data_IF_054648778958
#
_entry.id   IF_054648778958
#
_cell.length_a   1.000
_cell.length_b   1.000
_cell.length_c   1.000
_cell.angle_alpha   90.00
_cell.angle_beta   90.00
_cell.angle_gamma   90.00
#
_symmetry.space_group_name_H-M   'P 1'
#
loop_
_entity.id
_entity.type
_entity.pdbx_description
1 polymer ?
#
# COMPACT_ATOMS: atom_id res chain seq x y z
N UNK A 1 -22.57 1.99 5.97
CA UNK A 1 -21.84 0.84 5.73
C UNK A 1 -21.49 0.91 3.85
N UNK A 2 -22.73 1.17 3.33
CA UNK A 2 -22.93 1.21 1.48
C UNK A 2 -21.51 1.58 1.20
N UNK A 3 -20.91 3.33 1.51
CA UNK A 3 -19.72 3.72 0.89
C UNK A 3 -18.31 2.98 1.30
N UNK A 4 -18.59 2.79 2.55
CA UNK A 4 -17.39 2.08 2.76
C UNK A 4 -16.89 0.84 2.36
N UNK A 5 -18.26 0.16 1.97
CA UNK A 5 -17.42 -1.07 1.43
C UNK A 5 -16.96 -1.22 -0.41
N UNK A 6 -18.12 0.32 -0.94
CA UNK A 6 -17.70 0.56 -2.47
C UNK A 6 -15.78 0.85 -2.16
N UNK A 7 -15.44 1.38 -1.67
CA UNK A 7 -14.13 2.17 -1.27
C UNK A 7 -13.16 0.68 -1.16
N UNK A 8 -13.56 0.18 -0.01
CA UNK A 8 -12.71 -1.02 0.18
C UNK A 8 -12.58 -1.86 -1.31
N UNK A 9 -13.76 -2.39 -1.43
CA UNK A 9 -13.38 -3.15 -2.91
C UNK A 9 -12.61 -2.83 -4.03
N UNK A 10 -12.62 -1.04 -4.02
CA UNK A 10 -11.56 -0.22 -5.28
C UNK A 10 -9.97 -0.59 -3.94
N UNK A 11 -10.34 -0.09 -3.24
CA UNK A 11 -8.73 0.02 -2.30
C UNK A 11 -7.80 -1.34 -2.30
N UNK A 12 -8.79 -2.05 -1.97
CA UNK A 12 -8.05 -3.42 -2.21
C UNK A 12 -7.42 -3.71 -3.40
N UNK A 13 -8.11 -3.39 -4.77
CA UNK A 13 -7.84 -3.61 -5.83
C UNK A 13 -6.53 -2.76 -6.14
N UNK A 14 -6.45 -2.16 -5.82
CA UNK A 14 -5.64 -0.65 -6.07
C UNK A 14 -4.13 -1.53 -5.10
N UNK A 15 -4.10 -2.20 -4.02
CA UNK A 15 -3.07 -2.58 -3.26
C UNK A 15 -2.55 -3.76 -4.05
N UNK A 16 -3.19 -4.35 -4.14
CA UNK A 16 -3.44 -6.27 -4.83
C UNK A 16 -2.33 -5.98 -6.58
N UNK A 17 -2.52 -4.84 -6.97
CA UNK A 17 -2.06 -4.12 -8.52
C UNK A 17 -0.40 -4.09 -8.40
N UNK A 18 -0.16 -3.14 -6.98
CA UNK A 18 0.69 -2.85 -6.38
C UNK A 18 2.01 -4.34 -6.17
N UNK A 19 0.94 -5.13 -5.39
CA UNK A 19 1.56 -6.34 -4.73
C UNK A 19 2.34 -7.15 -6.30
N UNK A 20 0.91 -7.20 -7.22
CA UNK A 20 1.13 -7.53 -8.23
C UNK A 20 2.51 -7.49 -9.11
N UNK A 21 2.72 -6.08 -9.14
CA UNK A 21 4.04 -5.04 -9.77
C UNK A 21 5.25 -5.80 -8.93
N UNK A 22 5.35 -6.32 -7.97
CA UNK A 22 6.44 -6.77 -6.73
C UNK A 22 6.48 -5.78 -5.44
N UNK A 23 5.88 -4.67 -5.71
CA UNK A 23 6.08 -3.48 -5.12
C UNK A 23 5.03 -3.58 -3.56
N UNK A 24 5.51 -3.07 -2.72
CA UNK A 24 4.47 -2.39 -1.52
C UNK A 24 4.70 -1.55 -1.38
N UNK A 25 3.43 -0.91 -0.80
CA UNK A 25 3.11 1.06 -0.48
C UNK A 25 3.66 1.74 0.11
N UNK A 26 3.86 0.42 1.57
CA UNK A 26 3.88 1.45 2.87
C UNK A 26 3.56 2.53 3.58
N UNK A 27 3.06 3.15 3.10
CA UNK A 27 1.92 4.25 3.46
C UNK A 27 0.83 4.30 3.08
N UNK A 28 -0.14 3.74 3.67
CA UNK A 28 -1.66 2.99 2.91
C UNK A 28 -2.58 4.12 4.02
N UNK A 29 -3.21 5.19 3.32
CA UNK A 29 -3.83 6.23 4.47
C UNK A 29 -4.30 7.13 3.23
N UNK A 30 -5.88 7.22 4.09
CA UNK A 30 -6.87 7.77 3.48
C UNK A 30 -6.19 9.22 2.33
N UNK A 31 -5.31 9.85 2.59
CA UNK A 31 -5.22 11.08 2.12
C UNK A 31 -4.08 10.66 0.69
N UNK A 32 -3.37 9.51 0.20
CA UNK A 32 -3.00 8.71 -0.41
C UNK A 32 -4.19 8.02 -1.36
N UNK A 33 -5.57 7.84 -1.20
CA UNK A 33 -6.36 7.40 -2.06
C UNK A 33 -7.11 9.12 -2.65
N UNK A 34 -7.39 9.37 -3.75
CA UNK A 34 -8.19 10.04 -4.79
C UNK A 34 -9.08 9.45 -5.59
N UNK A 35 -10.19 10.37 -5.83
CA UNK A 35 -11.03 10.31 -6.68
C UNK A 35 -10.71 10.86 -7.72
N UNK A 36 -10.79 9.94 -9.23
CA UNK A 36 -11.11 10.60 -10.66
C UNK A 36 -11.36 11.65 -10.89
N UNK A 37 -11.76 12.48 -11.66
CA UNK A 37 -12.45 13.79 -12.34
C UNK A 37 -12.60 12.59 -13.52
N UNK A 38 -14.05 13.93 -13.97
CA UNK A 38 -15.05 13.57 -15.10
C UNK A 38 -15.53 12.14 -15.25
N UNK A 39 -15.40 11.35 -16.29
CA UNK A 39 -15.67 9.77 -16.87
C UNK A 39 -15.01 9.15 -15.86
N UNK A 40 -14.12 9.63 -14.50
CA UNK A 40 -13.07 9.00 -13.94
C UNK A 40 -13.87 8.99 -12.52
N UNK A 41 -14.88 9.61 -12.34
CA UNK A 41 -15.13 10.01 -11.17
C UNK A 41 -15.55 9.18 -9.65
N UNK A 42 -16.28 7.96 -10.66
CA UNK A 42 -16.50 6.66 -10.11
C UNK A 42 -15.05 5.75 -9.02
N UNK A 43 -13.83 6.41 -10.24
CA UNK A 43 -12.82 5.26 -9.66
C UNK A 43 -12.17 6.08 -8.57
N UNK A 44 -11.24 4.81 -7.97
CA UNK A 44 -10.76 5.37 -6.71
C UNK A 44 -8.57 4.89 -7.68
N UNK A 45 -7.99 6.10 -6.82
CA UNK A 45 -6.86 5.89 -7.64
C UNK A 45 -5.57 5.71 -6.27
N UNK A 46 -4.92 5.30 -6.10
CA UNK A 46 -3.66 5.06 -5.10
C UNK A 46 -2.34 5.98 -5.64
N UNK A 47 -1.79 6.96 -5.03
CA UNK A 47 -0.48 7.44 -5.24
C UNK A 47 0.35 7.34 -4.22
N UNK A 48 1.11 8.13 -4.32
CA UNK A 48 2.61 8.54 -3.74
C UNK A 48 3.46 7.19 -3.23
N UNK A 49 4.16 6.65 -3.83
CA UNK A 49 4.59 5.57 -4.09
C UNK A 49 6.77 5.92 -3.93
N UNK A 50 6.49 7.37 -2.69
CA UNK A 50 7.86 7.97 -2.64
C UNK A 50 8.58 7.10 -1.74
N UNK A 51 7.26 6.38 -0.48
CA UNK A 51 7.80 5.09 0.39
C UNK A 51 7.52 3.44 -0.29
N UNK A 52 7.26 3.60 -1.55
CA UNK A 52 7.43 2.18 -2.18
C UNK A 52 8.37 1.31 -2.26
N UNK A 53 8.45 -0.34 -2.04
CA UNK A 53 9.61 -0.63 -2.12
C UNK A 53 9.30 -2.05 -2.53
N UNK A 54 10.46 -2.82 -3.54
CA UNK A 54 10.28 -4.09 -3.67
C UNK A 54 10.65 -4.58 -3.20
N UNK A 55 9.32 -5.96 -2.84
CA UNK A 55 9.46 -6.95 -1.86
C UNK A 55 9.90 -8.13 -2.14
N UNK A 56 10.05 -8.30 -3.23
CA UNK A 56 10.13 -9.67 -4.22
C UNK A 56 11.03 -9.49 -5.63
N UNK A 57 12.02 -10.39 -6.25
CA UNK A 57 12.38 -10.67 -7.04
C UNK A 57 11.23 -10.76 -8.34
N UNK A 58 11.15 -9.93 -9.62
CA UNK A 58 10.57 -9.75 -10.84
C UNK A 58 10.67 -11.54 -11.14
N UNK A 59 11.68 -11.91 -11.77
CA UNK A 59 12.09 -12.93 -12.24
C UNK A 59 11.69 -14.63 -11.24
N UNK A 60 12.03 -14.76 -9.93
CA UNK A 60 12.36 -15.46 -9.52
C UNK A 60 11.48 -15.48 -8.14
N UNK A 61 10.32 -14.26 -8.28
CA UNK A 61 9.44 -14.59 -7.08
C UNK A 61 9.87 -14.52 -5.80
N UNK A 62 11.38 -14.37 -5.18
CA UNK A 62 11.91 -14.53 -4.16
C UNK A 62 11.47 -13.41 -3.05
N UNK A 63 11.22 -13.66 -2.36
CA UNK A 63 10.38 -12.71 -0.95
C UNK A 63 11.68 -12.37 -0.41
N UNK A 64 11.74 -10.92 0.01
CA UNK A 64 13.04 -10.02 1.01
C UNK A 64 13.23 -10.84 1.73
N UNK A 65 14.52 -11.08 2.61
CA UNK A 65 14.35 -11.36 4.00
C UNK A 65 13.91 -10.68 5.14
N UNK A 66 13.44 -11.16 6.10
CA UNK A 66 13.24 -10.89 7.30
C UNK A 66 14.45 -10.24 7.92
N UNK A 67 13.83 -9.12 8.51
CA UNK A 67 14.58 -8.18 9.09
C UNK A 67 14.38 -7.15 10.34
N UNK A 68 14.82 -6.66 11.25
CA UNK A 68 13.84 -6.12 12.36
C UNK A 68 15.13 -4.53 12.44
N UNK A 69 15.13 -3.67 13.68
CA UNK A 69 15.82 -2.41 13.52
C UNK A 69 15.39 -1.52 12.31
N UNK A 70 14.50 -1.26 11.99
CA UNK A 70 13.98 -0.16 11.01
C UNK A 70 13.19 0.35 11.51
N UNK A 71 13.36 1.90 11.06
CA UNK A 71 12.93 3.03 11.59
C UNK A 71 11.51 2.82 11.06
N UNK A 72 10.20 3.74 12.05
CA UNK A 72 9.28 3.57 11.48
C UNK A 72 9.29 4.22 10.26
N UNK A 73 8.66 3.83 9.31
CA UNK A 73 8.34 3.66 7.73
C UNK A 73 6.93 4.31 7.61
N UNK A 74 6.54 5.57 7.04
CA UNK A 74 4.86 5.89 7.16
C UNK A 74 4.07 6.52 7.90
N UNK A 75 2.99 6.68 7.85
CA UNK A 75 2.21 7.50 9.14
C UNK A 75 1.97 6.71 10.13
N UNK A 76 2.11 7.01 11.36
CA UNK A 76 1.93 5.97 12.54
C UNK A 76 0.58 5.66 13.09
N UNK A 77 -0.44 6.76 12.22
CA UNK A 77 -1.77 6.56 12.79
C UNK A 77 -2.13 5.06 12.07
N UNK A 78 -1.65 4.44 10.33
CA UNK A 78 -2.35 3.84 10.10
C UNK A 78 -1.32 2.44 9.78
N UNK A 79 -0.22 2.85 10.53
CA UNK A 79 1.07 1.78 10.42
C UNK A 79 0.50 0.40 11.02
N UNK A 80 1.03 -0.82 10.51
CA UNK A 80 0.81 -1.87 11.05
C UNK A 80 1.56 -2.33 12.40
N UNK A 81 1.11 -3.12 13.14
CA UNK A 81 1.92 -3.46 14.70
C UNK A 81 3.16 -3.50 14.27
N UNK A 82 3.49 -4.83 13.18
CA UNK A 82 5.06 -4.49 12.46
C UNK A 82 5.82 -3.78 12.31
N UNK A 83 5.20 -2.82 11.47
CA UNK A 83 5.94 -1.45 11.26
C UNK A 83 6.56 -0.79 12.52
N UNK A 84 5.65 -0.49 13.59
CA UNK A 84 5.81 -0.04 15.12
C UNK A 84 6.71 -0.85 15.70
N UNK A 85 7.30 -2.07 15.35
CA UNK A 85 8.15 -3.04 16.07
C UNK A 85 9.20 -2.89 15.09
N UNK A 86 9.34 -2.25 14.26
CA UNK A 86 10.95 -1.87 13.52
C UNK A 86 10.77 -3.16 12.76
N UNK A 87 9.92 -4.08 12.24
CA UNK A 87 10.19 -5.06 11.46
C UNK A 87 10.07 -4.38 9.92
N UNK A 88 10.69 -4.90 9.05
CA UNK A 88 10.95 -5.40 7.50
C UNK A 88 10.19 -5.08 6.93
N UNK A 89 9.24 -4.41 6.47
CA UNK A 89 8.10 -4.27 5.53
C UNK A 89 8.85 -5.21 3.76
#
# INVERSE_FOLDING_TARGET
MKTVLMLADQMIGRIEFVHNKNFIHRDIKPDNFLMGIGRHCNKVFLIDFGLAKKYRDNRTRQHIPYREDKNLTGTARYASINAHLGIEQ
#
